data_IF_683928038408
#
_entry.id   IF_683928038408
#
_cell.length_a   1.000
_cell.length_b   1.000
_cell.length_c   1.000
_cell.angle_alpha   90.00
_cell.angle_beta   90.00
_cell.angle_gamma   90.00
#
_symmetry.space_group_name_H-M   'P 1'
#
loop_
_entity.id
_entity.type
_entity.pdbx_description
1 polymer ?
#
# COMPACT_ATOMS: atom_id res chain seq x y z
N UNK A 1 4.35 34.90 -7.49
CA UNK A 1 3.52 33.79 -6.62
C UNK A 1 2.83 33.13 -8.02
N UNK A 2 1.86 34.66 -8.19
CA UNK A 2 0.69 33.97 -9.06
C UNK A 2 1.27 33.42 -10.56
N UNK A 3 2.25 34.00 -10.53
CA UNK A 3 2.98 32.94 -12.05
C UNK A 3 3.33 31.24 -12.27
N UNK A 4 3.65 31.16 -10.78
CA UNK A 4 4.10 29.54 -10.80
C UNK A 4 2.82 29.07 -10.61
N UNK A 5 1.87 29.44 -9.77
CA UNK A 5 0.69 28.96 -9.45
C UNK A 5 -0.09 28.46 -11.07
N UNK A 6 0.07 29.65 -11.77
CA UNK A 6 -0.51 29.41 -13.45
C UNK A 6 -0.45 28.66 -14.12
N UNK A 7 1.37 28.23 -14.04
CA UNK A 7 2.16 27.24 -14.88
C UNK A 7 1.96 25.87 -14.03
N UNK A 8 1.21 25.42 -13.09
CA UNK A 8 1.50 24.36 -12.27
C UNK A 8 -0.42 23.43 -13.00
N UNK A 9 -0.91 24.72 -13.10
CA UNK A 9 -2.34 24.58 -13.43
C UNK A 9 -2.32 24.61 -14.77
N UNK A 10 -1.26 24.79 -15.61
CA UNK A 10 -1.10 24.71 -17.02
C UNK A 10 -1.02 23.17 -17.52
N UNK A 11 0.43 22.86 -16.68
CA UNK A 11 1.01 21.46 -16.55
C UNK A 11 0.08 20.34 -16.27
N UNK A 12 -0.65 20.45 -14.81
CA UNK A 12 -1.58 19.54 -14.74
C UNK A 12 -3.12 19.40 -15.68
N UNK A 13 -3.06 20.49 -16.47
CA UNK A 13 -3.96 20.42 -17.42
C UNK A 13 -3.48 19.34 -18.70
N UNK A 14 -2.15 19.70 -19.62
CA UNK A 14 -1.85 19.37 -20.20
C UNK A 14 -1.97 18.03 -20.09
N UNK A 15 -0.74 17.56 -18.94
CA UNK A 15 -0.86 15.82 -18.28
C UNK A 15 -1.72 15.06 -18.22
N UNK A 16 -3.03 15.83 -17.57
CA UNK A 16 -4.42 15.17 -17.26
C UNK A 16 -4.55 14.72 -18.87
N UNK A 17 -4.92 15.96 -20.24
CA UNK A 17 -5.18 15.33 -21.56
C UNK A 17 -3.92 14.13 -21.89
N UNK A 18 -2.34 14.37 -21.42
CA UNK A 18 -1.83 12.97 -22.10
C UNK A 18 -2.49 12.02 -21.66
N UNK A 19 -2.90 11.64 -20.49
CA UNK A 19 -2.79 10.29 -19.61
C UNK A 19 -4.49 9.77 -20.13
N UNK A 20 -5.08 10.59 -20.61
CA UNK A 20 -6.41 10.50 -21.40
C UNK A 20 -6.15 10.18 -22.94
N UNK A 21 -5.37 10.39 -23.50
CA UNK A 21 -4.61 10.13 -24.87
C UNK A 21 -4.51 8.46 -25.18
N UNK A 22 -4.83 8.24 -26.29
CA UNK A 22 -4.52 6.68 -26.87
C UNK A 22 -3.01 6.72 -26.84
N UNK A 23 -2.30 7.54 -26.97
CA UNK A 23 -0.91 7.72 -27.26
C UNK A 23 -0.81 6.71 -26.11
N UNK A 24 -1.21 7.42 -24.24
CA UNK A 24 -0.26 7.25 -23.47
C UNK A 24 -0.96 5.76 -23.21
N UNK A 25 -2.51 5.41 -23.37
CA UNK A 25 -2.88 4.16 -23.52
C UNK A 25 -2.37 3.21 -24.08
N UNK A 26 -1.49 3.33 -25.18
CA UNK A 26 -0.58 2.51 -25.92
C UNK A 26 0.82 1.81 -24.97
N UNK A 27 1.26 3.12 -24.85
CA UNK A 27 2.60 3.32 -23.72
C UNK A 27 2.24 2.26 -22.61
N UNK A 28 1.14 2.80 -22.34
CA UNK A 28 1.31 1.34 -20.61
C UNK A 28 0.76 -0.01 -21.35
N UNK A 29 0.15 -0.05 -22.43
CA UNK A 29 -0.20 -2.20 -22.30
C UNK A 29 0.92 -2.61 -22.75
N UNK A 30 0.89 -3.68 -21.60
CA UNK A 30 2.23 -4.69 -22.29
C UNK A 30 1.72 -5.19 -23.33
N UNK A 31 3.28 -5.54 -23.74
CA UNK A 31 3.61 -6.26 -25.40
C UNK A 31 3.45 -7.79 -24.88
N UNK A 32 3.44 -8.46 -23.60
CA UNK A 32 3.46 -9.89 -23.69
C UNK A 32 2.66 -10.17 -22.27
N UNK A 33 1.86 -10.83 -22.10
CA UNK A 33 1.22 -11.41 -20.89
C UNK A 33 1.61 -12.66 -20.50
N UNK A 34 1.92 -12.77 -19.12
CA UNK A 34 2.22 -13.95 -18.65
C UNK A 34 1.34 -14.56 -16.87
N UNK A 35 1.45 -15.65 -16.72
CA UNK A 35 1.12 -16.17 -15.72
C UNK A 35 1.76 -15.45 -14.39
N UNK A 36 0.72 -15.80 -13.01
CA UNK A 36 1.27 -15.37 -11.88
C UNK A 36 2.28 -16.58 -11.60
N UNK A 37 2.96 -16.36 -11.11
CA UNK A 37 3.98 -17.69 -10.18
C UNK A 37 4.17 -17.40 -9.20
N UNK A 38 4.07 -16.42 -8.73
CA UNK A 38 4.02 -16.21 -6.94
C UNK A 38 3.05 -15.66 -6.40
N UNK A 39 1.84 -16.19 -5.40
CA UNK A 39 1.23 -15.61 -4.63
C UNK A 39 1.39 -15.60 -3.35
N UNK A 40 1.03 -14.43 -2.70
CA UNK A 40 1.30 -14.48 -1.51
C UNK A 40 0.46 -14.67 -0.30
N UNK A 41 0.27 -15.46 0.72
CA UNK A 41 -0.26 -15.53 1.46
C UNK A 41 -1.43 -14.87 2.35
N UNK A 42 -2.54 -14.63 2.15
CA UNK A 42 -3.79 -13.12 2.54
C UNK A 42 -3.53 -13.14 3.94
N UNK A 43 -3.03 -13.78 5.10
CA UNK A 43 -2.75 -13.79 6.04
C UNK A 43 -1.74 -12.62 5.97
N UNK A 44 -0.69 -12.49 5.24
CA UNK A 44 0.51 -11.30 5.50
C UNK A 44 -0.26 -10.01 5.97
N UNK A 45 -1.34 -9.85 5.13
CA UNK A 45 -2.08 -8.41 5.46
C UNK A 45 -3.05 -8.24 6.22
N UNK A 46 -2.78 -8.58 7.16
CA UNK A 46 -3.37 -8.41 8.64
C UNK A 46 -3.12 -7.78 9.38
N UNK A 47 -1.68 -6.90 8.73
CA UNK A 47 -0.97 -5.79 9.53
C UNK A 47 -1.79 -4.41 8.64
N UNK A 48 -2.38 -4.32 7.89
CA UNK A 48 -3.12 -3.41 7.38
C UNK A 48 -4.64 -3.51 7.40
N UNK A 49 -5.00 -4.35 7.35
CA UNK A 49 -6.23 -4.63 7.13
C UNK A 49 -6.82 -4.59 8.79
N UNK A 50 -8.19 -3.43 9.13
CA UNK A 50 -8.53 -3.16 10.27
C UNK A 50 -9.73 -4.40 9.95
N UNK A 51 -9.47 -5.49 10.84
CA UNK A 51 -10.99 -6.08 11.51
C UNK A 51 -12.08 -5.76 11.83
N UNK A 52 -12.74 -5.22 10.86
CA UNK A 52 -14.41 -4.94 11.20
C UNK A 52 -14.74 -6.67 10.69
N UNK A 53 -15.60 -6.53 12.36
CA UNK A 53 -15.93 -7.99 12.39
C UNK A 53 -17.33 -8.49 11.38
N UNK A 54 -17.68 -7.73 10.15
CA UNK A 54 -18.80 -8.34 9.88
C UNK A 54 -18.09 -8.63 8.28
N UNK A 55 -18.27 -10.03 8.19
CA UNK A 55 -18.26 -10.35 6.81
C UNK A 55 -18.88 -10.27 5.47
N UNK A 56 -18.60 -9.86 4.42
CA UNK A 56 -19.10 -9.63 3.31
C UNK A 56 -19.63 -10.46 2.47
N UNK A 57 -20.72 -11.03 2.40
CA UNK A 57 -21.48 -11.73 1.37
C UNK A 57 -21.49 -10.94 -0.40
N UNK A 58 -21.18 -11.01 -1.26
CA UNK A 58 -20.96 -10.97 -2.33
C UNK A 58 -22.48 -11.50 -3.36
N UNK A 59 -22.71 -12.57 -2.77
CA UNK A 59 -24.04 -13.61 -3.65
C UNK A 59 -25.40 -12.38 -3.20
N UNK A 60 -25.25 -11.07 -2.53
CA UNK A 60 -26.59 -10.10 -2.42
C UNK A 60 -25.71 -8.99 -2.90
N UNK A 61 -25.28 -8.71 -3.84
CA UNK A 61 -24.84 -7.46 -4.43
C UNK A 61 -25.30 -7.70 -5.69
N UNK A 62 -26.34 -6.82 -6.33
CA UNK A 62 -26.90 -6.40 -7.74
C UNK A 62 -25.27 -5.61 -8.31
N UNK A 63 -23.98 -6.95 -8.99
CA UNK A 63 -23.31 -6.80 -9.58
C UNK A 63 -23.08 -5.67 -10.49
N UNK A 64 -24.27 -5.41 -11.24
CA UNK A 64 -24.27 -4.31 -12.19
C UNK A 64 -24.12 -3.03 -12.04
N UNK A 65 -24.60 -2.68 -10.59
CA UNK A 65 -25.21 -1.09 -10.63
C UNK A 65 -23.98 -0.47 -9.57
N UNK A 66 -22.73 -1.33 -9.05
CA UNK A 66 -22.21 -0.98 -7.53
C UNK A 66 -21.25 -0.03 -8.16
N UNK A 67 -20.59 -0.38 -9.71
CA UNK A 67 -19.82 0.84 -10.07
C UNK A 67 -20.19 2.01 -10.33
N UNK A 68 -20.84 1.78 -10.91
CA UNK A 68 -21.97 3.21 -11.61
C UNK A 68 -22.72 4.20 -10.90
N UNK A 69 -22.53 3.72 -9.51
CA UNK A 69 -23.82 4.43 -8.45
C UNK A 69 -23.42 5.61 -8.06
N UNK A 70 -24.63 6.66 -8.95
CA UNK A 70 -24.29 8.25 -8.43
C UNK A 70 -23.99 8.42 -6.86
N UNK A 71 -24.62 7.93 -6.11
CA UNK A 71 -24.94 8.49 -5.08
C UNK A 71 -23.92 7.96 -3.84
N UNK A 72 -22.91 6.95 -4.28
CA UNK A 72 -21.65 6.43 -3.34
C UNK A 72 -20.54 8.25 -3.42
N UNK A 73 -20.54 8.20 -2.05
CA UNK A 73 -19.50 9.06 -1.30
C UNK A 73 -18.36 8.97 -1.93
N UNK A 74 -17.29 9.88 -2.85
CA UNK A 74 -16.47 9.66 -3.19
C UNK A 74 -15.53 8.59 -2.63
N UNK A 75 -15.04 8.71 -0.56
CA UNK A 75 -14.22 8.09 -0.37
C UNK A 75 -14.82 6.60 -0.06
N UNK A 76 -16.51 5.94 -0.17
CA UNK A 76 -16.68 4.89 -0.72
C UNK A 76 -16.61 4.22 -1.94
N UNK A 77 -16.60 5.27 -2.94
CA UNK A 77 -15.92 4.79 -4.25
C UNK A 77 -14.67 4.22 -4.75
N UNK A 78 -13.85 5.08 -3.89
CA UNK A 78 -12.52 4.94 -3.52
C UNK A 78 -12.18 3.57 -3.02
N UNK A 79 -12.85 3.66 -1.65
CA UNK A 79 -13.02 1.87 -1.24
C UNK A 79 -13.30 0.97 -2.11
N UNK A 80 -14.27 1.01 -2.57
CA UNK A 80 -14.91 -0.13 -3.54
C UNK A 80 -14.03 -0.27 -4.56
N UNK A 81 -13.39 0.89 -5.54
CA UNK A 81 -12.09 0.59 -6.35
C UNK A 81 -10.96 0.33 -6.21
N UNK A 82 -10.20 0.30 -4.59
CA UNK A 82 -9.20 -0.40 -4.10
C UNK A 82 -9.39 -2.12 -4.13
N UNK A 83 -10.57 -2.53 -3.63
CA UNK A 83 -10.64 -3.27 -3.86
C UNK A 83 -10.37 -4.47 -2.64
N UNK A 84 -9.64 -3.77 -1.33
CA UNK A 84 -9.44 -3.77 -0.33
C UNK A 84 -10.50 -5.14 0.61
N UNK A 85 -11.66 -4.59 0.56
CA UNK A 85 -12.88 -5.65 0.42
C UNK A 85 -12.88 -6.72 0.48
N UNK A 86 -12.27 -7.61 -0.36
CA UNK A 86 -12.06 -8.92 -0.44
C UNK A 86 -11.28 -9.45 0.79
N UNK A 87 -10.67 -8.90 1.42
CA UNK A 87 -10.11 -9.19 2.69
C UNK A 87 -11.07 -9.25 3.93
N UNK A 88 -12.33 -9.06 3.34
CA UNK A 88 -13.56 -9.21 4.95
C UNK A 88 -14.28 -10.25 3.70
N UNK A 89 -14.06 -10.98 2.79
CA UNK A 89 -14.96 -12.00 2.46
C UNK A 89 -14.88 -13.54 2.95
N UNK A 90 -16.23 -13.93 3.32
CA UNK A 90 -16.15 -15.06 3.85
C UNK A 90 -15.30 -16.07 2.57
N UNK A 91 -14.53 -17.25 3.00
CA UNK A 91 -14.03 -18.03 2.31
C UNK A 91 -14.54 -18.89 1.46
N UNK A 92 -15.88 -18.85 1.74
CA UNK A 92 -17.38 -19.67 1.24
C UNK A 92 -17.35 -18.64 -0.14
N UNK A 93 -17.18 -17.91 -0.49
CA UNK A 93 -17.57 -16.50 -1.44
C UNK A 93 -17.06 -17.15 -2.94
N UNK A 94 -18.42 -17.33 -3.96
CA UNK A 94 -18.06 -18.02 -5.17
C UNK A 94 -16.50 -17.29 -5.75
N UNK A 95 -15.72 -17.99 -6.42
CA UNK A 95 -14.92 -17.59 -7.14
C UNK A 95 -15.33 -17.37 -8.51
N UNK A 96 -16.51 -18.06 -8.64
CA UNK A 96 -17.25 -17.34 -10.08
C UNK A 96 -17.68 -16.05 -10.27
N UNK A 97 -18.05 -15.47 -8.86
CA UNK A 97 -18.93 -14.53 -8.44
C UNK A 97 -17.74 -13.13 -8.68
N UNK A 98 -16.67 -13.69 -7.38
CA UNK A 98 -15.56 -13.12 -7.38
C UNK A 98 -14.76 -12.20 -9.01
N UNK A 99 -14.69 -13.44 -9.66
CA UNK A 99 -14.30 -13.34 -10.88
C UNK A 99 -14.97 -12.35 -11.90
N UNK A 100 -16.45 -12.53 -11.61
CA UNK A 100 -17.58 -11.86 -12.55
C UNK A 100 -17.25 -10.48 -12.58
N UNK A 101 -17.12 -9.98 -11.12
CA UNK A 101 -16.87 -8.62 -10.61
C UNK A 101 -15.74 -8.14 -11.02
N UNK A 102 -14.51 -8.80 -10.95
CA UNK A 102 -13.44 -7.98 -11.11
C UNK A 102 -13.56 -8.55 -13.04
N UNK A 103 -13.87 -9.10 -13.71
CA UNK A 103 -13.94 -8.74 -14.96
C UNK A 103 -14.75 -7.99 -15.31
N UNK A 104 -15.91 -7.46 -14.73
CA UNK A 104 -16.99 -6.54 -15.21
C UNK A 104 -15.88 -4.78 -14.93
N UNK A 105 -15.48 -5.02 -13.99
CA UNK A 105 -14.34 -4.15 -13.47
C UNK A 105 -13.87 -3.36 -15.02
N UNK A 106 -12.75 -4.53 -14.95
CA UNK A 106 -12.01 -4.41 -16.33
C UNK A 106 -12.40 -4.23 -17.22
N UNK A 107 -13.58 -4.30 -17.60
CA UNK A 107 -14.28 -4.05 -18.33
C UNK A 107 -14.44 -2.54 -18.90
N UNK A 108 -14.88 -1.49 -17.91
CA UNK A 108 -15.23 -0.68 -17.70
C UNK A 108 -14.33 0.11 -17.44
N UNK A 109 -12.91 -0.29 -16.99
CA UNK A 109 -11.86 0.76 -16.47
C UNK A 109 -10.64 0.36 -16.91
N UNK A 110 -10.57 -0.28 -18.27
CA UNK A 110 -9.16 -0.67 -18.89
C UNK A 110 -8.46 0.50 -19.55
N UNK A 111 -9.02 1.72 -19.24
CA UNK A 111 -8.51 2.76 -19.56
C UNK A 111 -8.11 3.42 -18.59
N UNK A 112 -7.06 4.52 -18.25
CA UNK A 112 -6.65 5.43 -17.21
C UNK A 112 -8.42 6.21 -17.03
N UNK A 113 -8.49 6.49 -15.81
CA UNK A 113 -9.38 7.46 -15.30
C UNK A 113 -9.07 7.86 -13.67
N UNK A 114 -8.85 9.20 -13.94
CA UNK A 114 -8.81 9.91 -13.01
C UNK A 114 -9.50 9.73 -11.29
N UNK A 115 -10.04 8.71 -11.13
CA UNK A 115 -11.10 8.68 -9.90
C UNK A 115 -10.05 7.27 -9.42
N UNK A 116 -9.89 6.50 -10.42
CA UNK A 116 -9.98 4.89 -10.22
C UNK A 116 -8.60 4.44 -10.18
N UNK A 117 -7.55 5.25 -11.03
CA UNK A 117 -6.59 5.24 -11.27
C UNK A 117 -5.53 6.20 -10.58
N UNK A 118 -6.03 6.81 -9.05
CA UNK A 118 -5.03 7.15 -8.39
C UNK A 118 -3.95 6.13 -7.34
N UNK A 119 -2.74 6.53 -7.17
CA UNK A 119 -1.74 5.81 -6.98
C UNK A 119 -2.08 5.09 -5.85
N UNK A 120 -2.47 4.95 -4.75
CA UNK A 120 -2.77 4.15 -3.89
C UNK A 120 -3.90 3.53 -4.22
N UNK A 121 -4.86 3.65 -4.87
CA UNK A 121 -6.25 2.79 -5.53
C UNK A 121 -5.92 1.65 -6.02
N UNK A 122 -5.13 1.91 -7.15
CA UNK A 122 -4.29 1.33 -8.21
C UNK A 122 -3.46 -0.07 -7.06
N UNK A 123 -2.54 0.70 -6.41
CA UNK A 123 -1.67 -0.01 -5.58
C UNK A 123 -2.40 -1.09 -4.25
N UNK A 124 -3.21 -0.72 -3.62
CA UNK A 124 -3.96 -1.49 -2.73
C UNK A 124 -5.51 -2.62 -3.61
N UNK A 125 -5.82 -2.00 -4.38
CA UNK A 125 -6.05 -3.17 -6.14
C UNK A 125 -5.19 -4.09 -6.49
N UNK A 126 -3.96 -3.90 -6.84
CA UNK A 126 -3.13 -5.01 -7.63
C UNK A 126 -2.84 -5.53 -6.31
N UNK A 127 -2.65 -5.19 -4.93
CA UNK A 127 -2.21 -6.06 -3.90
C UNK A 127 -3.41 -6.81 -3.17
N UNK A 128 -4.58 -6.42 -2.94
CA UNK A 128 -6.00 -7.11 -2.80
C UNK A 128 -5.74 -8.42 -4.17
N UNK A 129 -5.97 -7.92 -5.40
CA UNK A 129 -5.96 -9.13 -6.40
C UNK A 129 -5.16 -10.14 -6.35
N UNK A 130 -4.03 -9.98 -6.15
CA UNK A 130 -2.86 -10.75 -6.20
C UNK A 130 -2.74 -11.73 -4.81
N UNK A 131 -3.00 -10.90 -3.67
CA UNK A 131 -2.54 -12.12 -2.21
C UNK A 131 -4.18 -12.34 -2.08
N UNK A 132 -5.24 -12.44 -3.08
CA UNK A 132 -6.85 -13.30 -2.80
C UNK A 132 -6.71 -13.66 -4.38
N UNK A 133 -5.96 -14.15 -4.36
CA UNK A 133 -5.59 -15.10 -5.86
C UNK A 133 -6.69 -16.63 -6.08
N UNK A 134 -6.33 -17.20 -5.11
CA UNK A 134 -7.51 -18.17 -4.84
C UNK A 134 -8.42 -17.61 -5.29
N UNK A 135 -9.32 -16.48 -4.73
CA UNK A 135 -10.49 -16.42 -5.16
C UNK A 135 -11.05 -14.90 -6.58
N UNK A 136 -9.59 -14.72 -7.19
CA UNK A 136 -9.18 -13.75 -7.90
C UNK A 136 -9.04 -14.10 -8.85
N UNK A 137 -8.52 -15.42 -9.25
CA UNK A 137 -7.42 -15.89 -10.33
C UNK A 137 -7.38 -17.55 -10.46
N UNK A 138 -7.38 -18.11 -9.73
CA UNK A 138 -7.23 -19.63 -9.58
C UNK A 138 -8.63 -19.94 -10.42
N UNK A 139 -8.71 -21.10 -11.48
CA UNK A 139 -9.77 -21.64 -12.13
C UNK A 139 -10.49 -20.65 -13.24
N UNK A 140 -9.89 -19.45 -13.19
CA UNK A 140 -10.63 -18.57 -14.39
C UNK A 140 -10.33 -19.41 -15.49
N UNK A 141 -10.78 -18.99 -16.78
CA UNK A 141 -10.65 -19.34 -18.14
C UNK A 141 -9.39 -18.34 -18.53
N UNK A 142 -9.15 -18.61 -19.86
CA UNK A 142 -7.60 -18.42 -20.15
C UNK A 142 -7.93 -17.28 -20.41
N UNK A 143 -9.33 -16.59 -21.35
CA UNK A 143 -9.52 -14.84 -21.44
C UNK A 143 -9.52 -13.85 -20.28
N UNK A 144 -9.82 -14.42 -19.17
CA UNK A 144 -10.15 -14.33 -17.77
C UNK A 144 -8.89 -13.99 -16.92
N UNK A 145 -8.07 -14.74 -17.57
CA UNK A 145 -6.66 -14.46 -16.95
C UNK A 145 -5.79 -13.71 -17.89
N UNK A 146 -5.96 -13.61 -18.94
CA UNK A 146 -5.31 -12.99 -19.85
C UNK A 146 -5.96 -11.52 -19.87
N UNK A 147 -7.15 -10.96 -19.62
CA UNK A 147 -7.82 -9.67 -19.40
C UNK A 147 -7.08 -9.20 -17.61
N UNK A 148 -7.05 -9.80 -16.99
CA UNK A 148 -6.39 -10.09 -15.47
C UNK A 148 -4.81 -9.61 -15.39
N UNK A 149 -4.31 -10.78 -15.92
CA UNK A 149 -2.71 -10.57 -16.14
C UNK A 149 -2.14 -8.72 -16.95
N UNK A 150 -2.61 -8.68 -17.90
CA UNK A 150 -2.94 -7.28 -18.73
C UNK A 150 -3.03 -5.79 -18.57
N UNK A 151 -4.24 -6.30 -17.30
CA UNK A 151 -4.52 -4.87 -16.50
C UNK A 151 -3.51 -4.87 -15.35
N UNK A 152 -3.12 -5.57 -14.94
CA UNK A 152 -2.47 -5.69 -13.34
C UNK A 152 -1.02 -4.88 -14.19
N UNK A 153 -0.27 -5.33 -15.36
CA UNK A 153 0.69 -4.88 -15.88
C UNK A 153 0.41 -3.26 -16.30
N UNK A 154 -0.48 -3.26 -17.06
CA UNK A 154 -1.09 -1.98 -17.68
C UNK A 154 -1.03 -0.97 -16.50
N UNK A 155 -1.45 -1.32 -14.93
CA UNK A 155 -1.50 -0.60 -14.27
C UNK A 155 -0.56 -0.16 -13.19
N UNK A 156 0.51 -1.29 -13.04
CA UNK A 156 1.62 -1.15 -13.06
C UNK A 156 2.37 0.32 -13.79
N UNK A 157 2.65 0.14 -14.77
CA UNK A 157 3.75 0.22 -16.15
C UNK A 157 2.83 2.24 -15.73
N UNK A 158 1.46 2.29 -15.12
CA UNK A 158 1.11 3.59 -14.68
C UNK A 158 1.47 3.81 -13.31
N UNK A 159 1.77 3.03 -12.89
CA UNK A 159 2.58 3.78 -11.36
C UNK A 159 3.88 4.10 -11.84
N UNK A 160 4.75 3.12 -11.90
CA UNK A 160 5.84 3.56 -12.45
C UNK A 160 6.33 4.57 -13.06
N UNK A 161 5.20 5.20 -13.83
CA UNK A 161 5.51 6.43 -14.92
C UNK A 161 4.97 7.33 -14.09
N UNK A 162 3.80 7.04 -13.07
CA UNK A 162 3.11 8.31 -12.33
C UNK A 162 3.42 8.32 -10.78
N UNK A 163 4.29 7.63 -10.49
CA UNK A 163 4.43 7.25 -8.56
C UNK A 163 4.58 8.76 -7.93
N UNK A 164 5.95 9.52 -8.51
CA UNK A 164 6.41 9.99 -8.44
C UNK A 164 5.77 11.62 -8.05
N UNK A 165 5.03 11.84 -8.88
CA UNK A 165 3.70 12.87 -8.92
C UNK A 165 2.90 12.96 -8.02
N UNK A 166 2.86 11.96 -6.87
CA UNK A 166 1.30 11.91 -5.80
C UNK A 166 2.41 12.84 -4.97
N UNK A 167 1.78 14.02 -4.51
CA UNK A 167 2.73 14.78 -3.21
C UNK A 167 2.52 13.79 -1.60
N UNK A 168 1.61 13.28 -1.89
CA UNK A 168 1.70 12.19 -0.31
C UNK A 168 2.56 10.97 -0.80
N UNK A 169 3.45 10.82 0.50
CA UNK A 169 4.27 10.10 0.67
C UNK A 169 3.76 8.43 0.95
N UNK A 170 2.88 8.20 1.86
CA UNK A 170 1.74 6.75 1.81
C UNK A 170 1.57 6.59 0.67
N UNK A 171 0.67 6.98 -0.47
CA UNK A 171 0.59 6.64 -1.76
C UNK A 171 1.87 6.30 -2.69
N UNK A 172 2.66 7.07 -2.32
CA UNK A 172 3.86 6.20 -2.96
C UNK A 172 4.65 5.50 -2.58
N UNK A 173 4.62 4.88 -1.27
CA UNK A 173 5.15 3.71 -0.43
C UNK A 173 4.38 2.54 -1.07
N UNK A 174 2.94 2.73 -1.29
CA UNK A 174 1.53 1.86 -1.48
C UNK A 174 2.02 1.19 -2.82
N UNK A 175 2.40 2.12 -3.93
CA UNK A 175 2.76 2.51 -5.13
C UNK A 175 3.98 1.45 -5.07
N UNK A 176 4.85 1.48 -4.74
CA UNK A 176 6.01 1.00 -3.96
C UNK A 176 5.72 -0.56 -4.36
N UNK A 177 5.48 -0.50 -3.15
CA UNK A 177 5.18 -2.35 -2.36
C UNK A 177 4.31 -3.01 -3.23
N UNK A 178 2.92 -2.66 -4.05
CA UNK A 178 2.44 -3.08 -5.39
C UNK A 178 3.29 -3.17 -6.69
N UNK A 179 3.76 -2.39 -7.37
CA UNK A 179 5.29 -2.43 -8.24
C UNK A 179 6.05 -3.57 -7.67
N UNK A 180 6.90 -3.91 -6.50
CA UNK A 180 7.19 -5.12 -5.84
C UNK A 180 6.47 -6.02 -5.59
N UNK A 181 5.47 -6.02 -5.36
CA UNK A 181 4.73 -7.59 -5.28
C UNK A 181 4.54 -8.14 -7.09
N UNK A 182 4.27 -7.29 -7.62
CA UNK A 182 4.22 -7.33 -8.81
C UNK A 182 5.65 -8.33 -9.80
N UNK A 183 6.65 -7.39 -8.96
CA UNK A 183 7.69 -8.02 -9.62
C UNK A 183 7.99 -9.43 -9.17
N UNK A 184 7.65 -9.54 -8.03
CA UNK A 184 8.02 -11.38 -7.63
C UNK A 184 6.58 -12.06 -8.24
N UNK A 185 5.36 -11.36 -8.21
CA UNK A 185 4.40 -12.68 -8.88
C UNK A 185 4.40 -12.80 -10.46
N UNK A 186 5.44 -11.90 -10.92
CA UNK A 186 5.70 -12.15 -12.61
C UNK A 186 7.37 -12.51 -12.72
N UNK A 187 7.57 -13.40 -12.15
CA UNK A 187 9.29 -13.18 -12.09
C UNK A 187 10.19 -13.23 -13.61
N UNK A 188 8.94 -13.24 -14.62
CA UNK A 188 10.34 -13.14 -15.86
C UNK A 188 10.31 -11.75 -16.21
N UNK A 189 9.86 -11.28 -15.49
CA UNK A 189 10.01 -9.58 -16.10
C UNK A 189 10.85 -8.54 -14.43
N UNK A 190 11.86 -9.02 -14.46
CA UNK A 190 12.68 -8.41 -13.37
C UNK A 190 12.74 -7.11 -13.19
N UNK A 191 12.38 -6.13 -14.13
CA UNK A 191 12.15 -4.84 -14.17
C UNK A 191 11.44 -4.14 -13.30
N UNK A 192 9.79 -4.60 -12.94
CA UNK A 192 9.37 -4.39 -12.08
C UNK A 192 10.20 -4.46 -10.61
N UNK A 193 10.44 -5.48 -10.43
CA UNK A 193 11.35 -5.38 -8.51
C UNK A 193 12.03 -4.40 -8.86
N UNK A 194 13.08 -4.37 -9.35
CA UNK A 194 14.10 -3.68 -9.37
C UNK A 194 14.00 -2.17 -9.39
N UNK A 195 12.74 -1.80 -10.40
CA UNK A 195 12.17 -0.50 -9.93
C UNK A 195 11.67 -0.20 -9.25
N UNK A 196 10.59 -1.13 -8.62
CA UNK A 196 9.87 -0.92 -7.07
C UNK A 196 11.00 -0.83 -5.97
N UNK A 197 12.24 -1.93 -5.66
CA UNK A 197 13.05 -1.62 -4.76
C UNK A 197 13.99 0.00 -5.08
N UNK A 198 13.96 0.25 -6.13
CA UNK A 198 15.18 1.74 -6.60
C UNK A 198 13.99 2.30 -5.72
N UNK A 199 12.81 2.53 -6.27
CA UNK A 199 11.68 3.52 -5.99
C UNK A 199 11.82 4.06 -4.34
N UNK A 200 11.29 2.44 -3.68
CA UNK A 200 11.59 2.38 -2.23
C UNK A 200 12.45 2.47 -1.22
N UNK A 201 13.70 2.27 -2.17
CA UNK A 201 14.55 2.71 -1.24
C UNK A 201 15.37 4.21 -0.92
N UNK A 202 14.95 5.16 -2.69
CA UNK A 202 14.94 6.30 -2.60
C UNK A 202 13.84 7.33 -1.68
N UNK A 203 12.23 6.72 -1.67
CA UNK A 203 11.79 7.23 -0.74
C UNK A 203 11.96 6.75 0.75
N UNK A 204 12.46 5.68 1.13
CA UNK A 204 12.91 5.98 2.97
C UNK A 204 14.49 6.91 2.93
N UNK A 205 15.03 6.95 1.87
CA UNK A 205 15.97 8.23 2.13
C UNK A 205 15.60 9.19 2.53
N UNK A 206 14.54 9.51 1.64
CA UNK A 206 13.71 10.34 1.50
C UNK A 206 13.12 11.23 2.64
N UNK A 207 12.36 10.54 3.40
CA UNK A 207 11.50 10.61 3.91
C UNK A 207 11.51 9.85 5.74
N UNK A 208 12.81 9.25 6.12
CA UNK A 208 13.22 8.64 7.08
C UNK A 208 14.33 9.58 7.38
N UNK A 209 14.22 9.85 8.64
CA UNK A 209 15.77 10.31 9.50
C UNK A 209 16.84 9.44 9.52
N UNK A 210 17.69 9.87 9.95
CA UNK A 210 19.09 8.20 10.35
C UNK A 210 18.62 7.67 11.63
N UNK A 211 18.11 7.98 12.35
CA UNK A 211 16.93 7.27 13.49
C UNK A 211 15.99 6.22 12.91
N UNK A 212 15.70 6.32 11.26
CA UNK A 212 14.19 5.75 11.12
C UNK A 212 12.74 6.27 11.55
N UNK A 213 12.92 7.43 11.95
CA UNK A 213 11.94 8.45 12.41
C UNK A 213 11.54 8.81 11.12
N UNK A 214 10.04 9.11 10.41
CA UNK A 214 9.62 10.02 9.46
C UNK A 214 10.06 11.27 9.86
N UNK A 215 10.50 12.02 9.02
CA UNK A 215 10.83 13.42 8.75
C UNK A 215 10.06 14.80 9.08
N UNK A 216 8.51 13.97 8.83
CA UNK A 216 7.75 15.25 8.81
C UNK A 216 7.12 14.60 10.71
N UNK A 217 7.56 13.91 11.23
CA UNK A 217 7.67 13.47 12.61
C UNK A 217 5.96 12.88 12.94
N UNK A 218 5.70 13.12 12.19
CA UNK A 218 3.82 12.56 12.20
C UNK A 218 3.99 10.68 12.73
N UNK A 219 3.92 10.35 13.47
CA UNK A 219 3.95 9.18 14.35
C UNK A 219 2.84 8.32 13.79
N UNK A 220 2.22 8.56 13.11
CA UNK A 220 1.29 7.53 12.11
C UNK A 220 1.97 6.43 10.88
N UNK A 221 2.50 8.16 10.20
CA UNK A 221 3.51 7.38 9.27
C UNK A 221 4.47 6.53 9.65
N UNK A 222 4.97 6.49 10.80
CA UNK A 222 6.09 5.38 11.30
C UNK A 222 5.75 4.26 11.57
N UNK A 223 4.30 4.17 12.11
CA UNK A 223 3.15 2.85 12.41
C UNK A 223 3.05 1.85 10.99
N UNK A 224 2.44 3.38 10.31
CA UNK A 224 2.28 2.70 8.13
C UNK A 224 3.94 2.26 7.77
N UNK A 225 4.48 2.88 7.75
CA UNK A 225 6.24 2.87 7.15
C UNK A 225 6.28 0.98 7.31
N UNK A 226 6.57 0.90 9.08
CA UNK A 226 6.82 -0.62 9.52
C UNK A 226 6.01 -1.62 9.00
N UNK A 227 4.60 -1.49 8.49
CA UNK A 227 3.90 -2.04 8.28
C UNK A 227 4.28 -2.59 6.89
N UNK A 228 4.14 -1.63 5.81
CA UNK A 228 4.85 -1.73 4.45
C UNK A 228 5.95 -2.47 4.74
N UNK A 229 6.86 -2.12 4.93
CA UNK A 229 8.52 -2.41 5.03
C UNK A 229 8.35 -4.05 5.33
N UNK A 230 8.06 -4.49 6.57
CA UNK A 230 7.71 -5.42 7.31
C UNK A 230 6.74 -6.77 6.02
N UNK A 231 5.39 -6.39 5.53
CA UNK A 231 5.16 -7.35 4.44
C UNK A 231 5.77 -7.05 3.11
N UNK A 232 6.71 -6.07 2.73
CA UNK A 232 7.52 -6.67 1.74
C UNK A 232 8.45 -7.71 2.00
N UNK A 233 9.22 -7.60 3.21
CA UNK A 233 10.18 -8.52 3.61
C UNK A 233 9.55 -9.66 4.18
N UNK A 234 8.32 -10.03 3.97
CA UNK A 234 7.62 -11.48 4.07
C UNK A 234 7.50 -11.76 2.86
N UNK A 235 6.94 -11.07 1.83
CA UNK A 235 6.84 -11.37 0.39
C UNK A 235 7.71 -11.90 -0.31
N UNK A 236 8.99 -11.16 0.09
CA UNK A 236 10.37 -11.45 0.10
C UNK A 236 10.70 -13.61 0.07
N UNK A 237 10.63 -13.38 2.05
CA UNK A 237 10.52 -14.68 2.58
C UNK A 237 9.78 -15.72 1.83
N UNK A 238 8.25 -15.50 2.03
CA UNK A 238 7.76 -16.30 1.25
C UNK A 238 8.01 -16.85 -0.28
N UNK A 239 8.36 -15.99 -1.29
CA UNK A 239 8.77 -16.10 -2.61
C UNK A 239 10.45 -16.84 -2.46
N UNK A 240 10.86 -16.84 -1.45
CA UNK A 240 12.19 -17.76 -1.54
C UNK A 240 13.29 -16.80 -2.65
N UNK A 241 12.60 -15.56 -2.37
CA UNK A 241 14.01 -14.38 -2.81
C UNK A 241 14.75 -13.71 -1.66
N UNK A 242 16.24 -13.56 -1.98
CA UNK A 242 16.93 -12.40 -1.35
C UNK A 242 16.10 -11.50 -0.79
N UNK A 243 16.28 -10.98 0.58
CA UNK A 243 15.86 -9.95 0.93
C UNK A 243 16.41 -8.83 0.50
N UNK A 244 16.40 -7.86 0.41
CA UNK A 244 17.45 -6.74 0.00
C UNK A 244 18.33 -6.33 1.67
N UNK A 245 19.37 -5.30 1.67
CA UNK A 245 19.96 -5.11 3.15
C UNK A 245 18.79 -3.91 3.70
N UNK A 246 18.98 -3.18 2.68
CA UNK A 246 18.28 -2.10 2.96
C UNK A 246 16.56 -2.11 3.44
N UNK A 247 15.46 -3.50 3.07
CA UNK A 247 14.81 -3.20 3.51
C UNK A 247 14.89 -3.90 5.20
N UNK A 248 15.52 -4.63 5.61
CA UNK A 248 16.10 -5.32 7.15
C UNK A 248 16.56 -4.19 7.92
N UNK A 249 17.48 -3.19 7.04
CA UNK A 249 17.98 -1.96 8.15
C UNK A 249 16.88 -1.40 8.67
N UNK A 250 15.81 -0.79 7.16
CA UNK A 250 15.18 0.00 7.98
C UNK A 250 14.14 -0.93 8.81
N UNK A 251 13.49 -1.69 8.65
CA UNK A 251 12.53 -2.48 9.48
C UNK A 251 13.18 -2.31 11.14
N UNK A 252 14.83 -2.23 11.12
CA UNK A 252 15.68 -2.82 12.29
C UNK A 252 14.99 -1.08 12.93
N UNK A 253 15.83 0.01 12.23
CA UNK A 253 15.19 1.52 13.11
C UNK A 253 13.83 1.86 13.44
N UNK A 254 12.63 1.20 11.91
CA UNK A 254 11.55 1.88 12.04
C UNK A 254 11.07 0.82 13.20
N UNK A 255 11.04 -0.39 13.72
CA UNK A 255 10.65 -1.35 14.69
C UNK A 255 11.18 -0.41 16.62
N UNK A 256 12.71 -0.14 16.26
CA UNK A 256 13.08 0.66 17.00
C UNK A 256 12.03 1.97 17.72
N UNK A 257 11.85 2.82 16.85
CA UNK A 257 10.65 3.86 17.28
C UNK A 257 9.62 3.71 16.92
N UNK A 258 9.07 2.36 17.00
CA UNK A 258 7.76 1.61 17.24
C UNK A 258 7.39 1.44 18.40
N UNK A 259 9.02 0.52 19.20
CA UNK A 259 9.06 0.25 20.44
C UNK A 259 9.31 1.03 21.35
N UNK A 260 9.64 2.49 21.04
CA UNK A 260 9.81 3.64 21.93
C UNK A 260 8.92 4.41 22.00
N UNK A 261 7.68 4.21 20.40
CA UNK A 261 6.47 5.13 20.72
C UNK A 261 5.70 4.40 21.88
N UNK A 262 5.36 3.33 21.25
CA UNK A 262 4.17 2.24 21.59
C UNK A 262 4.21 1.48 22.47
N UNK A 263 5.38 0.52 22.98
CA UNK A 263 5.85 -0.79 23.50
C UNK A 263 6.14 -0.20 25.05
N UNK A 264 7.06 0.47 25.17
CA UNK A 264 7.96 1.35 26.04
C UNK A 264 6.83 2.11 27.11
N UNK A 265 6.10 2.55 26.16
CA UNK A 265 4.60 3.59 27.35
C UNK A 265 3.41 3.33 27.27
N UNK A 266 2.86 3.56 28.80
CA UNK A 266 1.68 3.28 28.90
C UNK A 266 0.86 4.44 28.59
N UNK A 267 1.38 5.43 27.72
CA UNK A 267 0.94 7.04 27.48
C UNK A 267 0.67 6.90 26.07
N UNK A 268 -0.20 6.94 25.09
CA UNK A 268 -0.61 7.66 24.01
C UNK A 268 0.21 8.80 23.57
N UNK A 269 1.24 8.79 22.50
CA UNK A 269 1.99 10.34 21.99
C UNK A 269 0.47 10.95 21.06
N UNK A 270 0.32 11.37 21.60
CA UNK A 270 -0.73 12.21 21.46
C UNK A 270 -0.36 14.07 20.69
N UNK A 271 1.16 14.04 19.62
CA UNK A 271 1.94 15.45 19.34
C UNK A 271 1.76 14.75 17.57
N UNK A 272 1.94 16.02 16.67
CA UNK A 272 2.02 15.78 15.39
C UNK A 272 0.96 15.16 14.77
N UNK A 273 0.25 15.54 15.08
CA UNK A 273 -1.09 14.58 14.65
C UNK A 273 -1.62 13.15 14.55
N UNK A 274 -1.08 12.49 15.52
CA UNK A 274 -1.01 11.55 15.91
C UNK A 274 -2.68 11.45 17.37
N UNK A 275 -3.54 10.47 17.11
CA UNK A 275 -4.64 10.22 18.09
C UNK A 275 -4.47 9.44 18.86
N UNK A 276 -4.80 8.50 19.65
CA UNK A 276 -5.29 7.39 20.08
C UNK A 276 -5.38 6.27 19.35
N UNK A 277 -4.59 5.45 19.69
CA UNK A 277 -4.30 4.18 18.39
C UNK A 277 -4.50 2.96 19.04
N UNK A 278 -5.33 1.88 18.53
CA UNK A 278 -5.31 0.27 19.42
C UNK A 278 -4.01 -0.59 18.27
N UNK A 279 -2.79 -0.46 18.88
CA UNK A 279 -2.08 -1.32 18.06
C UNK A 279 -2.14 -2.57 18.55
N UNK A 280 -2.63 -3.54 19.45
CA UNK A 280 -3.07 -4.58 19.91
C UNK A 280 -2.75 -5.98 18.86
N UNK A 281 -3.28 -5.18 17.46
CA UNK A 281 -3.37 -6.56 16.27
C UNK A 281 -2.41 -6.85 16.21
N UNK A 282 -1.77 -5.16 16.01
CA UNK A 282 -0.22 -5.12 15.11
C UNK A 282 0.78 -5.73 15.77
N UNK A 283 0.78 -5.61 17.04
CA UNK A 283 1.26 -5.98 18.15
C UNK A 283 1.75 -7.94 17.90
N UNK A 284 0.24 -8.24 17.94
CA UNK A 284 0.17 -9.52 18.04
C UNK A 284 0.32 -10.34 16.45
N UNK A 285 0.53 -9.25 15.19
CA UNK A 285 1.07 -9.77 14.22
C UNK A 285 2.43 -9.85 14.15
N UNK A 286 3.14 -8.99 14.92
CA UNK A 286 4.63 -8.84 15.02
C UNK A 286 4.97 -9.63 15.11
N UNK A 287 4.40 -10.32 16.86
CA UNK A 287 5.11 -11.47 17.57
C UNK A 287 4.62 -12.89 16.59
N UNK A 288 3.57 -13.10 15.85
CA UNK A 288 3.11 -14.32 15.12
C UNK A 288 4.38 -13.95 14.03
N UNK A 289 5.27 -13.52 13.31
CA UNK A 289 5.83 -13.32 12.73
C UNK A 289 7.47 -13.74 12.87
N UNK A 290 7.80 -13.28 14.76
CA UNK A 290 9.09 -13.67 15.14
C UNK A 290 9.44 -11.92 15.19
N UNK A 291 8.76 -11.12 15.06
CA UNK A 291 9.61 -9.36 15.55
C UNK A 291 9.14 -9.28 16.77
N UNK A 292 10.37 -8.68 17.40
CA UNK A 292 10.90 -8.16 19.04
C UNK A 292 11.60 -7.27 18.79
N UNK A 293 11.00 -6.00 18.87
CA UNK A 293 11.89 -4.83 19.02
C UNK A 293 11.69 -4.24 20.43
N UNK A 294 13.32 -3.53 20.55
CA UNK A 294 13.35 -2.94 21.94
C UNK A 294 13.84 -1.47 21.54
N UNK A 295 13.78 -0.47 22.48
CA UNK A 295 14.07 0.73 22.28
C UNK A 295 14.80 0.93 23.84
N UNK A 296 15.82 1.26 23.66
CA UNK A 296 16.58 1.47 25.58
C UNK A 296 16.88 3.10 25.51
N UNK A 297 16.65 4.11 24.48
CA UNK A 297 16.89 5.57 24.15
C UNK A 297 16.08 5.90 25.03
N UNK A 298 15.89 7.15 25.64
CA UNK A 298 15.11 8.16 26.28
C UNK A 298 14.39 9.17 25.20
N UNK A 299 15.23 9.18 24.19
CA UNK A 299 15.35 10.36 23.32
C UNK A 299 15.62 9.76 21.65
N UNK A 300 14.28 9.68 20.81
CA UNK A 300 14.27 9.72 19.38
C UNK A 300 13.17 10.49 18.55
N UNK A 301 13.67 10.34 17.28
CA UNK A 301 13.02 11.29 16.52
C UNK A 301 12.46 12.78 16.95
N UNK A 302 13.10 13.59 17.44
CA UNK A 302 12.26 14.73 18.24
C UNK A 302 11.39 14.56 19.64
N UNK A 303 11.35 13.35 20.17
CA UNK A 303 10.79 13.00 21.25
C UNK A 303 11.68 12.91 22.24
N UNK A 304 10.92 13.41 23.80
CA UNK A 304 12.22 12.90 24.71
C UNK A 304 11.01 11.83 25.60
N UNK A 305 11.09 10.84 26.25
CA UNK A 305 10.23 10.12 27.16
C UNK A 305 11.34 9.85 28.66
N UNK A 306 10.70 10.73 29.89
CA UNK A 306 11.03 10.31 31.03
C UNK A 306 10.27 9.54 32.27
N UNK A 307 10.62 8.59 32.00
CA UNK A 307 9.70 7.10 32.81
C UNK A 307 10.59 7.20 34.16
N UNK A 308 9.46 6.78 35.63
CA UNK A 308 9.79 6.62 36.48
C UNK A 308 8.85 5.84 36.87
N UNK A 309 8.52 5.05 38.73
CA UNK A 309 6.98 4.26 39.08
C UNK A 309 6.04 4.82 38.93
N UNK A 310 5.70 5.57 38.41
CA UNK A 310 4.80 6.42 39.14
C UNK A 310 3.76 7.23 37.76
N UNK A 311 5.17 8.21 37.25
CA UNK A 311 4.81 9.03 35.80
C UNK A 311 5.53 8.93 35.21
N UNK A 312 5.35 8.93 33.96
CA UNK A 312 5.50 9.20 32.35
C UNK A 312 6.21 10.40 32.16
N UNK A 313 6.71 11.37 31.68
CA UNK A 313 6.68 12.79 30.69
C UNK A 313 7.21 12.44 29.47
N UNK A 314 6.29 12.83 28.38
CA UNK A 314 6.47 13.08 27.06
C UNK A 314 6.81 14.65 26.69
N UNK A 315 8.26 14.82 26.41
CA UNK A 315 7.84 15.70 25.53
C UNK A 315 8.38 15.95 24.12
N UNK A 316 7.91 16.75 23.37
CA UNK A 316 8.15 17.29 22.12
C UNK A 316 10.05 18.57 22.20
N UNK A 317 10.65 17.86 22.20
CA UNK A 317 12.04 18.73 21.67
C UNK A 317 12.69 18.67 20.49
N UNK A 318 11.90 18.31 19.52
CA UNK A 318 12.38 18.42 17.78
C UNK A 318 12.12 19.58 17.42
N UNK A 319 12.90 20.22 16.58
CA UNK A 319 12.16 21.35 15.49
C UNK A 319 11.09 21.28 14.76
N UNK A 320 10.34 22.29 14.71
CA UNK A 320 9.14 22.40 13.72
C UNK A 320 9.93 21.11 12.55
N UNK A 321 8.78 20.32 11.74
CA UNK A 321 8.99 19.90 10.65
C UNK A 321 8.41 20.46 9.52
N UNK A 322 9.68 20.40 8.47
CA UNK A 322 9.43 21.11 7.01
C UNK A 322 9.03 20.30 6.07
#
# INVERSE_FOLDING_TARGET
MILNNSLKLIKKKIRHFYLNSNLYNKRITPSSIELIGYQPSPSLLDCLIKYDKKKINIENYSLNKIWDNPNLKETDQQNLNSFFWLFSLDLKSSKKDTQSVIYQWINTNDRYNSKNWKIDIIGKRIIAWISNSRLTYEDGSIDYKDKFNGIIKKQINHLINEIETSELINDKIIGCAAIILTGLSYPQNNNYLNTGLSLLKKLAKYSLDNDGFPKSRNIRQLSFYLKYFILIREWFKESQNEIPDFINENIYYLGQAYAFIWQNNKIDFLFNGNHKTNNHNFDLYLKRLGYNFKNQNNELGGYAVLNNKKNSLIMDIGSSPN
#
